data_IF_016818397372
#
_entry.id   IF_016818397372
#
_cell.length_a   1.000
_cell.length_b   1.000
_cell.length_c   1.000
_cell.angle_alpha   90.00
_cell.angle_beta   90.00
_cell.angle_gamma   90.00
#
_symmetry.space_group_name_H-M   'P 1'
#
loop_
_entity.id
_entity.type
_entity.pdbx_description
1 polymer ?
#
# COMPACT_ATOMS: atom_id res chain seq x y z
N UNK A 1 -6.51 4.82 -3.18
CA UNK A 1 -7.59 5.52 -1.83
C UNK A 1 -8.26 6.08 -2.14
N UNK A 2 -9.48 6.31 -1.79
CA UNK A 2 -9.78 6.19 -0.56
C UNK A 2 -10.70 4.96 -0.64
N UNK A 3 -11.08 3.85 -1.84
CA UNK A 3 -11.97 2.69 -2.04
C UNK A 3 -11.39 1.25 -2.02
N UNK A 4 -10.03 1.68 -1.45
CA UNK A 4 -9.23 0.01 -1.98
C UNK A 4 -8.53 0.27 -0.75
N UNK A 5 -7.68 -1.00 -0.66
CA UNK A 5 -6.65 -1.17 0.17
C UNK A 5 -5.24 -1.95 -0.51
N UNK A 6 -4.04 -1.44 0.26
CA UNK A 6 -3.19 -2.28 -0.57
C UNK A 6 -2.21 -3.01 0.89
N UNK A 7 -1.89 -4.71 0.73
CA UNK A 7 -0.92 -5.07 2.15
C UNK A 7 -0.27 -5.60 1.42
N UNK A 8 1.30 -5.54 2.33
CA UNK A 8 2.28 -6.18 1.63
C UNK A 8 2.72 -7.10 3.10
N UNK A 9 2.98 -8.23 2.90
CA UNK A 9 2.35 -8.92 4.07
C UNK A 9 3.70 -10.27 3.69
N UNK A 10 4.58 -10.52 4.46
CA UNK A 10 5.56 -11.92 4.57
C UNK A 10 4.48 -12.97 5.58
N UNK A 11 4.01 -14.03 4.50
CA UNK A 11 3.22 -15.29 5.29
C UNK A 11 4.11 -16.91 5.56
N UNK A 12 3.89 -16.69 6.43
CA UNK A 12 4.21 -18.00 7.08
C UNK A 12 3.96 -19.86 6.22
N UNK A 13 2.87 -19.53 5.78
CA UNK A 13 2.18 -20.49 4.60
C UNK A 13 1.85 -19.94 4.14
N UNK A 14 1.38 -20.90 3.26
CA UNK A 14 1.32 -20.61 1.80
C UNK A 14 -0.27 -20.52 1.51
N UNK A 15 -1.29 -20.45 2.55
CA UNK A 15 -2.35 -19.94 2.41
C UNK A 15 -2.81 -18.78 3.67
N UNK A 16 -1.85 -18.35 4.48
CA UNK A 16 -1.86 -16.97 5.14
C UNK A 16 -2.62 -15.88 4.59
N UNK A 17 -2.26 -15.35 3.73
CA UNK A 17 -2.84 -14.45 2.92
C UNK A 17 -4.46 -14.59 2.45
N UNK A 18 -4.87 -15.74 2.03
CA UNK A 18 -6.48 -16.25 1.62
C UNK A 18 -6.94 -16.45 3.37
N UNK A 19 -6.31 -16.82 3.80
CA UNK A 19 -7.16 -16.71 5.07
C UNK A 19 -7.54 -15.71 6.30
N UNK A 20 -6.58 -15.07 6.54
CA UNK A 20 -6.69 -13.80 6.92
C UNK A 20 -7.63 -13.22 6.00
N UNK A 21 -7.46 -12.97 4.88
CA UNK A 21 -8.02 -11.56 3.75
C UNK A 21 -9.82 -11.82 4.01
N UNK A 22 -10.34 -13.39 3.87
CA UNK A 22 -11.03 -14.22 3.91
C UNK A 22 -11.71 -13.75 5.79
N UNK A 23 -10.94 -13.77 6.75
CA UNK A 23 -11.79 -13.56 8.03
C UNK A 23 -11.91 -12.00 7.92
N UNK A 24 -10.97 -11.40 7.27
CA UNK A 24 -11.14 -9.85 7.28
C UNK A 24 -12.43 -9.21 6.80
N UNK A 25 -12.33 -9.70 5.92
CA UNK A 25 -13.45 -8.92 5.08
C UNK A 25 -15.04 -9.35 5.84
N UNK A 26 -15.09 -11.23 5.57
CA UNK A 26 -16.19 -11.56 5.82
C UNK A 26 -16.98 -11.03 7.52
N UNK A 27 -15.97 -10.81 8.69
CA UNK A 27 -16.13 -10.29 9.94
C UNK A 27 -16.51 -8.83 9.81
N UNK A 28 -16.16 -7.55 8.78
CA UNK A 28 -16.10 -6.79 8.75
C UNK A 28 -17.15 -5.95 7.74
N UNK A 29 -17.55 -6.84 6.45
CA UNK A 29 -19.09 -7.17 6.01
C UNK A 29 -20.06 -7.19 6.66
N UNK A 30 -20.13 -7.88 7.41
CA UNK A 30 -21.21 -8.25 8.74
C UNK A 30 -21.05 -7.12 9.63
N UNK A 31 -19.88 -6.80 10.61
CA UNK A 31 -20.32 -5.74 11.13
C UNK A 31 -20.77 -4.09 10.63
N UNK A 32 -20.50 -3.79 9.48
CA UNK A 32 -20.92 -2.62 8.61
C UNK A 32 -22.25 -2.87 8.10
N UNK A 33 -22.62 -3.93 7.48
CA UNK A 33 -23.91 -4.25 7.36
C UNK A 33 -24.58 -4.31 8.69
N UNK A 34 -24.60 -4.86 9.90
CA UNK A 34 -25.50 -4.25 10.94
C UNK A 34 -25.06 -3.35 11.46
N UNK A 35 -23.91 -2.44 11.36
CA UNK A 35 -23.62 -1.30 12.21
C UNK A 35 -24.82 -0.60 11.06
N UNK A 36 -25.00 -0.30 9.95
CA UNK A 36 -25.37 1.14 9.04
C UNK A 36 -26.78 0.45 8.61
N UNK A 37 -27.40 -0.76 8.65
CA UNK A 37 -28.59 -1.74 8.41
C UNK A 37 -28.36 -1.05 7.08
N UNK A 38 -27.48 -2.08 6.40
CA UNK A 38 -26.96 -2.25 4.79
C UNK A 38 -27.33 -4.04 4.53
N UNK A 39 -28.09 -4.69 3.23
CA UNK A 39 -27.76 -5.72 3.15
C UNK A 39 -26.57 -6.03 1.48
N UNK A 40 -26.45 -7.13 1.32
CA UNK A 40 -25.91 -7.91 0.33
C UNK A 40 -24.43 -7.07 0.84
N UNK A 41 -23.60 -7.42 -0.29
CA UNK A 41 -22.01 -7.22 -0.65
C UNK A 41 -21.47 -6.17 -0.47
N UNK A 42 -20.21 -6.29 0.61
CA UNK A 42 -20.10 -4.57 0.68
C UNK A 42 -18.55 -4.77 -0.39
N UNK A 43 -18.14 -5.02 -0.59
CA UNK A 43 -16.82 -5.43 -1.10
C UNK A 43 -16.89 -5.87 -3.12
N UNK A 44 -16.18 -5.10 -3.95
CA UNK A 44 -16.47 -5.11 -5.17
C UNK A 44 -16.40 -6.35 -5.71
N UNK A 45 -15.35 -6.92 -5.62
CA UNK A 45 -14.36 -7.91 -6.18
C UNK A 45 -13.76 -8.83 -5.29
N UNK A 46 -13.45 -9.71 -5.33
CA UNK A 46 -12.08 -10.90 -4.68
C UNK A 46 -10.78 -10.20 -4.60
N UNK A 47 -9.99 -9.98 -3.19
CA UNK A 47 -8.50 -9.39 -3.25
C UNK A 47 -7.72 -9.94 -4.51
N UNK A 48 -6.58 -9.62 -4.65
CA UNK A 48 -5.44 -10.08 -5.45
C UNK A 48 -4.56 -9.99 -4.84
N UNK A 49 -3.40 -10.72 -5.55
CA UNK A 49 -2.21 -10.99 -4.80
C UNK A 49 -1.16 -11.39 -5.86
N UNK A 50 0.05 -10.98 -5.57
CA UNK A 50 1.54 -11.07 -6.51
C UNK A 50 2.30 -11.53 -5.71
N UNK A 51 2.56 -12.53 -5.70
CA UNK A 51 4.01 -13.10 -5.21
C UNK A 51 5.43 -11.99 -5.53
N UNK A 52 5.86 -11.37 -4.46
CA UNK A 52 7.61 -11.11 -4.74
C UNK A 52 8.19 -11.73 -4.40
N UNK A 53 9.18 -11.40 -5.74
CA UNK A 53 10.38 -12.83 -5.80
C UNK A 53 12.15 -12.11 -5.71
N UNK A 54 11.85 -11.01 -6.12
CA UNK A 54 12.95 -9.89 -6.25
C UNK A 54 12.83 -8.80 -5.65
N UNK A 55 14.07 -8.38 -4.70
CA UNK A 55 14.39 -7.23 -4.17
C UNK A 55 14.08 -5.74 -4.46
N UNK A 56 14.22 -5.45 -6.07
CA UNK A 56 14.07 -4.52 -6.90
C UNK A 56 12.40 -4.43 -6.84
N UNK A 57 11.69 -5.42 -6.41
CA UNK A 57 10.11 -5.49 -6.84
C UNK A 57 9.83 -5.21 -5.30
N UNK A 58 9.90 -5.53 -4.50
CA UNK A 58 9.58 -5.39 -3.51
C UNK A 58 10.30 -3.82 -2.58
N UNK A 59 11.05 -3.02 -3.47
CA UNK A 59 11.42 -1.29 -3.40
C UNK A 59 9.94 -1.11 -4.11
N UNK A 60 9.65 -1.41 -5.24
CA UNK A 60 8.74 -0.92 -6.32
C UNK A 60 7.44 -1.07 -5.49
N UNK A 61 7.32 -2.12 -5.04
CA UNK A 61 6.15 -2.10 -4.43
C UNK A 61 5.86 -1.39 -3.30
N UNK A 62 6.53 -1.62 -2.15
CA UNK A 62 6.48 -0.51 -1.29
C UNK A 62 6.41 0.99 -1.52
N UNK A 63 7.33 1.52 -2.13
CA UNK A 63 6.41 2.77 -2.87
C UNK A 63 5.18 2.72 -3.33
N UNK A 64 5.01 1.97 -3.84
CA UNK A 64 3.90 2.27 -4.67
C UNK A 64 2.61 2.07 -3.50
N UNK A 65 2.76 1.09 -2.64
CA UNK A 65 1.53 0.82 -1.65
C UNK A 65 1.94 2.88 -0.55
N UNK A 66 3.24 3.29 -0.45
CA UNK A 66 2.88 4.21 0.48
C UNK A 66 2.66 5.22 -0.61
N UNK A 67 2.74 5.91 -1.74
CA UNK A 67 2.58 6.58 -2.64
C UNK A 67 0.87 6.59 -3.45
N UNK A 68 0.56 5.36 -3.07
CA UNK A 68 -1.02 5.19 -3.60
C UNK A 68 -1.98 6.08 -2.71
N UNK A 69 -1.95 6.79 -1.87
CA UNK A 69 -2.92 7.74 -1.45
C UNK A 69 -2.42 9.05 -2.43
N UNK A 70 -3.52 9.68 -2.25
CA UNK A 70 -3.28 11.24 -3.14
C UNK A 70 -2.76 12.15 -2.47
N UNK A 71 -2.79 12.26 -1.14
CA UNK A 71 -1.95 13.37 -0.05
C UNK A 71 -1.10 11.68 1.08
N UNK A 72 -0.50 11.35 0.48
CA UNK A 72 0.23 10.09 1.33
C UNK A 72 0.98 10.89 2.21
N UNK A 73 1.50 11.95 2.36
CA UNK A 73 2.53 12.48 3.39
C UNK A 73 1.63 12.58 4.72
N UNK A 74 0.24 12.85 4.66
CA UNK A 74 -0.67 13.38 5.31
C UNK A 74 -1.77 12.03 5.30
N UNK A 75 -1.70 11.15 4.85
CA UNK A 75 -2.73 9.83 5.40
C UNK A 75 -2.04 8.71 6.69
N UNK A 76 -3.39 9.45 7.58
CA UNK A 76 -2.62 8.34 8.57
C UNK A 76 -3.15 6.84 8.80
N UNK A 77 -4.08 6.77 7.14
CA UNK A 77 -4.32 5.26 6.86
C UNK A 77 -2.79 4.37 6.47
N UNK A 78 -1.96 4.58 6.70
CA UNK A 78 -0.77 4.20 5.90
C UNK A 78 0.53 3.53 6.87
N UNK A 79 1.10 2.53 6.99
CA UNK A 79 2.44 2.05 7.50
C UNK A 79 3.93 3.30 7.27
N UNK A 80 3.87 3.89 6.44
CA UNK A 80 4.66 5.39 5.87
C UNK A 80 5.47 5.56 7.17
N UNK A 81 4.44 5.72 8.56
CA UNK A 81 5.55 6.85 9.28
C UNK A 81 6.46 5.65 10.00
N UNK A 82 5.75 3.88 10.35
CA UNK A 82 6.73 2.90 10.85
C UNK A 82 8.06 2.91 10.21
N UNK A 83 7.89 3.30 8.86
CA UNK A 83 9.15 3.24 7.89
C UNK A 83 10.26 4.35 8.31
N UNK A 84 9.58 5.34 8.29
CA UNK A 84 9.97 6.83 9.16
C UNK A 84 10.50 6.70 10.07
N UNK A 85 10.52 6.00 11.04
CA UNK A 85 10.78 6.10 12.61
C UNK A 85 10.20 6.63 13.28
N UNK A 86 9.08 7.49 12.74
CA UNK A 86 8.00 8.31 13.53
C UNK A 86 6.59 7.49 14.62
N UNK A 87 6.54 6.42 13.93
CA UNK A 87 5.99 5.60 14.45
C UNK A 87 6.35 4.44 14.97
N UNK A 88 6.13 3.34 16.03
CA UNK A 88 6.41 1.99 16.28
C UNK A 88 5.28 1.03 16.81
N UNK A 89 5.47 -0.13 16.42
CA UNK A 89 4.50 -1.25 16.72
C UNK A 89 4.72 -2.37 16.06
N UNK A 90 4.61 -3.49 16.84
CA UNK A 90 5.41 -4.71 17.65
C UNK A 90 5.07 -6.02 15.75
N UNK A 91 3.62 -5.30 15.53
CA UNK A 91 3.17 -5.89 14.17
C UNK A 91 3.23 -5.37 12.75
N UNK A 92 4.25 -4.29 12.47
CA UNK A 92 4.58 -3.69 11.68
C UNK A 92 5.77 -3.81 11.57
N UNK A 93 6.33 -4.92 10.60
CA UNK A 93 7.88 -5.17 10.69
C UNK A 93 8.63 -4.46 9.47
N UNK A 94 9.07 -3.13 9.38
CA UNK A 94 9.63 -2.06 8.04
C UNK A 94 11.19 -2.81 7.76
N UNK A 95 12.05 -3.43 8.86
CA UNK A 95 12.92 -3.61 8.72
C UNK A 95 13.32 -4.75 7.33
N UNK A 96 12.36 -5.48 7.25
CA UNK A 96 12.86 -6.01 5.78
C UNK A 96 12.79 -5.11 4.43
N UNK A 97 12.09 -4.49 4.14
CA UNK A 97 12.05 -3.32 3.41
C UNK A 97 13.53 -2.21 3.22
N UNK A 98 13.32 -1.79 4.85
CA UNK A 98 14.49 -0.99 5.46
C UNK A 98 15.91 -1.56 5.18
N UNK A 99 16.19 -2.55 4.70
CA UNK A 99 17.45 -3.78 4.66
C UNK A 99 17.88 -3.66 3.32
N UNK A 100 16.91 -2.87 2.36
CA UNK A 100 17.60 -2.24 1.22
C UNK A 100 17.74 -1.16 1.25
N UNK A 101 17.61 -0.27 1.95
CA UNK A 101 18.08 0.97 1.83
C UNK A 101 19.54 1.28 3.46
N UNK A 102 19.91 2.69 3.07
CA UNK A 102 20.65 3.06 4.29
C UNK A 102 19.59 3.74 5.08
N UNK A 103 18.59 3.26 5.76
CA UNK A 103 17.87 3.60 6.47
C UNK A 103 16.50 4.13 6.33
N UNK A 104 16.16 5.09 7.31
CA UNK A 104 14.80 5.45 6.78
C UNK A 104 14.78 6.97 6.18
N UNK A 105 16.11 7.61 6.23
CA UNK A 105 16.55 8.96 5.42
C UNK A 105 16.78 8.41 4.19
N UNK A 106 16.88 7.21 3.98
CA UNK A 106 17.18 6.59 2.11
C UNK A 106 15.92 6.44 1.84
N UNK A 107 15.02 5.81 2.36
CA UNK A 107 13.71 4.97 1.74
C UNK A 107 12.98 6.40 1.48
N UNK A 108 12.91 7.25 2.81
CA UNK A 108 12.41 8.93 2.45
C UNK A 108 12.72 9.69 0.98
N UNK A 109 13.82 9.48 0.81
CA UNK A 109 14.39 10.00 -0.92
C UNK A 109 14.29 9.61 -2.09
N UNK A 110 14.13 7.61 -1.94
CA UNK A 110 13.43 7.06 -2.62
C UNK A 110 12.22 6.95 -2.82
N UNK A 111 11.28 7.49 -2.27
CA UNK A 111 9.43 8.11 -2.09
C UNK A 111 9.90 9.47 -2.85
N UNK A 112 10.60 9.96 -2.66
CA UNK A 112 10.25 11.61 -2.93
C UNK A 112 10.47 11.71 -4.67
N UNK A 113 12.13 11.14 -4.80
CA UNK A 113 12.37 11.30 -6.12
C UNK A 113 11.45 10.81 -7.34
N UNK A 114 11.04 9.69 -7.03
CA UNK A 114 9.94 8.79 -7.68
C UNK A 114 8.65 9.94 -7.60
N UNK A 115 8.10 10.64 -6.79
CA UNK A 115 7.15 11.97 -7.04
C UNK A 115 7.54 12.35 -8.08
N UNK A 116 8.62 13.17 -8.28
CA UNK A 116 8.98 14.02 -9.08
C UNK A 116 8.97 13.90 -10.35
N UNK A 117 9.57 12.70 -10.62
CA UNK A 117 9.77 11.72 -11.75
C UNK A 117 8.11 11.71 -12.19
N UNK A 118 7.07 11.08 -11.66
CA UNK A 118 5.75 10.48 -11.75
C UNK A 118 4.41 12.09 -11.91
N UNK A 119 5.45 13.29 -11.32
CA UNK A 119 4.71 14.14 -11.79
C UNK A 119 5.16 14.89 -13.56
N UNK A 120 6.31 14.58 -13.51
CA UNK A 120 7.20 14.71 -14.62
C UNK A 120 6.49 13.60 -16.02
N UNK A 121 6.45 12.54 -15.55
CA UNK A 121 6.15 11.50 -16.53
C UNK A 121 4.42 12.22 -16.83
N UNK A 122 3.45 12.80 -15.93
CA UNK A 122 2.18 13.26 -15.98
C UNK A 122 1.61 14.65 -16.55
N UNK A 123 3.38 15.29 -16.52
CA UNK A 123 2.86 16.24 -17.42
C UNK A 123 3.60 16.18 -19.16
N UNK A 124 4.66 15.08 -19.13
CA UNK A 124 4.69 14.47 -20.42
C UNK A 124 3.40 14.24 -20.82
N UNK A 125 3.30 13.03 -20.64
CA UNK A 125 1.68 12.52 -21.02
C UNK A 125 0.47 13.41 -21.49
N UNK A 126 0.57 14.61 -20.19
CA UNK A 126 -0.57 15.63 -21.28
C UNK A 126 -0.22 16.40 -21.87
N UNK A 127 1.37 17.32 -22.16
CA UNK A 127 1.56 17.21 -23.50
C UNK A 127 1.49 16.25 -24.89
N UNK A 128 2.01 15.38 -24.75
CA UNK A 128 1.40 14.58 -25.65
C UNK A 128 0.01 13.74 -26.16
N UNK A 129 -0.79 14.25 -25.21
CA UNK A 129 -2.30 14.12 -25.41
C UNK A 129 -2.90 15.24 -25.55
N UNK A 130 -2.15 16.25 -25.36
CA UNK A 130 -2.94 17.68 -26.43
C UNK A 130 -1.86 18.30 -26.99
N UNK A 131 -1.52 17.78 -27.95
CA UNK A 131 -0.60 18.95 -29.08
C UNK A 131 -1.33 19.97 -29.61
N UNK A 132 -0.71 21.18 -29.44
CA UNK A 132 -0.84 22.27 -30.01
C UNK A 132 -1.11 22.34 -31.31
#
# INVERSE_FOLDING_TARGET
MPNNYHLLVYQTDSDGITSLTRRLVTSYSRYFNKKYNCTGPLFEDRFKASRISEDKYLMHISRYIHLNPARYNIWEFSSLPYYLGKKEASWVVPGKVLELFDGPKDYSRFLTDYKDYKKELDELKYQLANPL
#
